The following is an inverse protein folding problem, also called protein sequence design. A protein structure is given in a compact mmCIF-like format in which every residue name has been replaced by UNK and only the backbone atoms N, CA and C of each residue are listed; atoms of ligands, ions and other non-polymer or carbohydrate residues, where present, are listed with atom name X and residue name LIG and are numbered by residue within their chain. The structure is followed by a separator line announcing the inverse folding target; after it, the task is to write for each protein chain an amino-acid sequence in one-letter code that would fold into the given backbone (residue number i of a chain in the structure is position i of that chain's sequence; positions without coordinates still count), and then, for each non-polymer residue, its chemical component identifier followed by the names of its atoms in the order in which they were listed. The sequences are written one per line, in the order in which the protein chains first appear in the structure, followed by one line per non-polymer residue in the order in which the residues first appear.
data_IF_651741391980
#
_entry.id   IF_651741391980
#
_cell.length_a   1.000
_cell.length_b   1.000
_cell.length_c   1.000
_cell.angle_alpha   90.00
_cell.angle_beta   90.00
_cell.angle_gamma   90.00
#
_symmetry.space_group_name_H-M   'P 1'
#
loop_
_entity.id
_entity.type
_entity.pdbx_description
1 polymer ?
#
# COMPACT_ATOMS: atom_id res chain seq x y z
N UNK A 1 7.14 -13.97 0.35
CA UNK A 1 5.80 -12.68 -0.43
C UNK A 1 6.40 -11.23 0.66
N UNK A 2 6.32 -10.35 -0.39
CA UNK A 2 5.84 -8.83 -0.20
C UNK A 2 4.70 -8.26 -0.10
N UNK A 3 4.84 -7.45 1.05
CA UNK A 3 3.54 -6.81 1.29
C UNK A 3 3.66 -5.13 1.18
N UNK A 4 2.52 -4.50 0.51
CA UNK A 4 3.03 -2.93 0.93
C UNK A 4 1.88 -2.22 1.15
N UNK A 5 1.65 -1.44 2.59
CA UNK A 5 1.11 -0.76 2.80
C UNK A 5 0.83 0.91 2.62
N UNK A 6 0.20 1.38 1.66
CA UNK A 6 0.66 2.92 1.45
C UNK A 6 -0.60 3.88 2.34
N UNK A 7 -0.23 4.68 3.20
CA UNK A 7 -1.12 5.62 3.74
C UNK A 7 -0.74 6.64 3.64
N UNK A 8 -2.18 7.73 3.93
CA UNK A 8 -1.40 9.61 3.80
C UNK A 8 -0.63 10.08 5.06
N UNK A 9 -0.47 9.50 6.19
CA UNK A 9 0.02 10.46 7.56
C UNK A 9 1.01 9.24 8.36
N UNK A 10 2.16 9.85 8.71
CA UNK A 10 2.53 9.02 10.02
C UNK A 10 1.35 8.53 10.86
N UNK A 11 0.83 8.62 11.64
CA UNK A 11 -0.37 8.82 12.32
C UNK A 11 -0.96 7.54 11.70
N UNK A 12 -1.48 7.65 10.41
CA UNK A 12 -1.61 6.53 9.77
C UNK A 12 -0.97 4.67 9.96
N UNK A 13 0.01 5.40 9.69
CA UNK A 13 0.89 4.24 9.70
C UNK A 13 1.09 3.68 11.00
N UNK A 14 1.18 4.53 12.32
CA UNK A 14 1.74 4.11 13.23
C UNK A 14 0.05 3.21 13.49
N UNK A 15 -1.13 3.58 13.57
CA UNK A 15 -2.22 2.64 14.19
C UNK A 15 -2.48 1.48 13.32
N UNK A 16 -2.44 2.00 12.16
CA UNK A 16 -2.16 0.59 11.14
C UNK A 16 -1.37 -0.63 11.81
N UNK A 17 0.19 -0.28 12.18
CA UNK A 17 1.08 -1.06 12.45
C UNK A 17 0.57 -1.97 13.63
N UNK A 18 -0.03 -0.92 14.65
CA UNK A 18 -0.68 -1.58 15.87
C UNK A 18 -1.61 -2.36 15.58
N UNK A 19 -2.77 -2.29 15.04
CA UNK A 19 -3.54 -3.15 14.49
C UNK A 19 -2.95 -4.44 13.97
N UNK A 20 -1.74 -4.41 13.05
CA UNK A 20 -1.24 -5.41 12.13
C UNK A 20 -0.32 -6.57 14.08
N UNK A 21 -0.20 -5.45 14.56
CA UNK A 21 0.52 -6.43 15.55
C UNK A 21 -0.30 -7.30 16.89
N UNK A 22 -1.22 -6.45 16.89
CA UNK A 22 -2.09 -6.85 18.20
C UNK A 22 -3.44 -8.27 17.12
N UNK A 23 -3.94 -7.98 15.85
CA UNK A 23 -4.59 -8.58 15.74
C UNK A 23 -3.74 -9.82 14.13
N UNK A 24 -3.14 -9.56 14.12
CA UNK A 24 -2.60 -10.36 12.76
C UNK A 24 -0.97 -10.81 13.06
N UNK A 25 -0.41 -10.38 14.07
CA UNK A 25 0.63 -11.31 14.46
C UNK A 25 2.10 -10.78 14.00
N UNK A 26 1.85 -9.89 13.59
CA UNK A 26 3.28 -8.99 12.50
C UNK A 26 4.04 -8.44 13.69
N UNK A 27 5.22 -8.56 13.38
CA UNK A 27 6.48 -7.87 14.21
C UNK A 27 7.29 -7.12 13.10
N UNK A 28 7.45 -6.10 14.10
CA UNK A 28 8.26 -4.53 13.66
C UNK A 28 9.77 -5.58 13.23
N UNK A 29 10.13 -4.80 11.69
CA UNK A 29 11.49 -5.67 11.85
C UNK A 29 12.62 -4.11 11.20
N UNK A 30 13.63 -4.43 12.09
CA UNK A 30 14.94 -3.27 11.77
C UNK A 30 15.17 -4.01 10.51
N UNK A 31 15.04 -5.13 9.35
CA UNK A 31 15.60 -5.70 8.02
C UNK A 31 14.49 -5.50 7.14
N UNK A 32 14.97 -5.32 6.04
CA UNK A 32 13.90 -5.46 4.94
C UNK A 32 14.86 -6.91 4.20
N UNK A 33 13.93 -7.28 3.48
CA UNK A 33 13.94 -8.11 2.61
C UNK A 33 15.42 -7.92 2.02
N UNK A 34 16.04 -8.78 1.36
CA UNK A 34 17.50 -9.02 0.74
C UNK A 34 16.89 -8.01 -0.65
N UNK A 35 18.06 -7.28 -0.93
CA UNK A 35 18.20 -6.20 -1.76
C UNK A 35 16.63 -5.40 -2.14
N UNK A 36 16.03 -5.24 -1.08
CA UNK A 36 15.11 -4.36 -1.17
C UNK A 36 14.93 -3.41 0.22
N UNK A 37 15.24 -1.64 -0.56
CA UNK A 37 15.50 -1.36 0.49
C UNK A 37 14.44 -0.04 0.02
N UNK A 38 13.73 0.72 0.55
CA UNK A 38 13.27 2.03 0.02
C UNK A 38 13.39 3.06 1.37
N UNK A 39 13.98 4.08 0.84
CA UNK A 39 14.24 5.10 1.55
C UNK A 39 13.50 6.15 1.14
N UNK A 40 12.86 7.15 2.44
CA UNK A 40 11.82 8.25 2.12
C UNK A 40 13.22 9.36 3.01
N UNK A 41 12.56 10.48 2.34
CA UNK A 41 13.40 11.57 1.88
C UNK A 41 12.95 12.85 2.19
N UNK A 42 11.53 13.15 3.10
CA UNK A 42 10.67 14.48 3.35
C UNK A 42 10.32 13.75 4.75
N UNK A 43 10.44 14.59 5.48
CA UNK A 43 10.35 14.92 6.96
C UNK A 43 8.44 14.02 7.31
N UNK A 44 7.96 13.69 6.85
CA UNK A 44 6.39 13.86 6.75
C UNK A 44 6.30 12.24 5.89
N UNK A 45 7.12 11.72 5.61
CA UNK A 45 7.31 10.24 4.72
C UNK A 45 7.94 9.63 6.04
N UNK A 46 7.25 7.93 5.42
CA UNK A 46 7.72 6.93 6.58
C UNK A 46 8.13 5.74 5.87
N UNK A 47 8.80 4.57 6.35
CA UNK A 47 8.54 3.55 5.94
C UNK A 47 9.14 2.35 7.02
N UNK A 48 8.48 1.53 7.40
CA UNK A 48 9.03 0.75 8.31
C UNK A 48 8.30 -0.69 8.42
N UNK A 49 9.40 -1.58 8.24
CA UNK A 49 9.07 -3.26 7.94
C UNK A 49 8.43 -3.87 8.88
N UNK A 50 7.86 -5.17 8.70
CA UNK A 50 6.95 -5.81 9.47
C UNK A 50 7.59 -7.26 9.01
N UNK A 51 7.37 -8.27 9.60
CA UNK A 51 7.68 -9.47 9.86
C UNK A 51 6.63 -10.29 10.24
N UNK A 52 6.08 -11.52 9.36
CA UNK A 52 5.30 -12.43 10.03
C UNK A 52 6.16 -13.89 9.45
N UNK A 53 6.20 -15.03 9.81
CA UNK A 53 6.91 -16.15 9.19
C UNK A 53 8.15 -15.78 8.19
N UNK A 54 8.03 -15.96 7.01
CA UNK A 54 8.98 -15.61 5.68
C UNK A 54 8.14 -14.31 5.17
N UNK A 55 7.06 -14.02 5.42
CA UNK A 55 6.42 -12.47 5.08
C UNK A 55 6.70 -11.65 5.31
N UNK A 56 7.19 -10.52 4.23
CA UNK A 56 7.36 -8.95 5.07
C UNK A 56 6.08 -8.35 4.23
N UNK A 57 6.28 -7.08 5.40
CA UNK A 57 5.35 -6.18 4.90
C UNK A 57 6.10 -4.96 5.21
N UNK A 58 5.41 -3.75 4.27
CA UNK A 58 6.20 -2.49 4.18
C UNK A 58 4.96 -1.37 4.54
N UNK A 59 5.07 -0.40 5.45
CA UNK A 59 3.75 0.40 5.53
C UNK A 59 4.94 2.00 4.93
N UNK A 60 3.98 2.35 4.19
CA UNK A 60 4.74 3.66 4.37
C UNK A 60 3.46 4.86 4.50
N UNK A 61 3.87 5.91 5.23
CA UNK A 61 3.51 7.15 5.15
C UNK A 61 3.39 7.99 3.77
N UNK A 62 3.18 8.18 2.93
CA UNK A 62 3.24 8.84 1.92
C UNK A 62 3.64 10.87 1.94
N UNK A 63 3.06 10.85 3.42
CA UNK A 63 3.20 12.69 3.56
C UNK A 63 1.75 13.74 2.93
N UNK A 64 0.75 12.80 2.49
CA UNK A 64 -0.24 13.34 2.52
C UNK A 64 -1.35 12.95 1.53
N UNK A 65 -2.22 13.25 1.41
CA UNK A 65 -3.69 12.41 -0.10
C UNK A 65 -2.63 12.99 -1.30
N UNK A 66 -2.21 13.67 -1.56
CA UNK A 66 -1.87 14.51 -2.59
C UNK A 66 -0.77 13.72 -3.09
N UNK A 67 0.28 13.63 -2.12
CA UNK A 67 1.68 12.57 -2.55
C UNK A 67 1.81 10.86 -3.31
N UNK A 68 0.32 10.35 -2.96
CA UNK A 68 0.73 9.04 -3.69
C UNK A 68 0.96 8.69 -5.01
N UNK A 69 0.58 9.28 -5.98
CA UNK A 69 1.54 9.48 -7.19
C UNK A 69 3.08 9.38 -7.57
N UNK A 70 3.26 10.71 -6.52
CA UNK A 70 4.90 10.96 -6.43
C UNK A 70 5.65 9.88 -5.55
N UNK A 71 4.80 9.13 -4.26
CA UNK A 71 5.77 8.39 -3.73
C UNK A 71 5.49 7.49 -4.29
N UNK A 72 4.53 7.23 -5.16
CA UNK A 72 4.60 5.28 -6.02
C UNK A 72 5.35 5.30 -6.81
N UNK A 73 5.62 6.20 -8.07
CA UNK A 73 6.29 7.08 -9.00
C UNK A 73 7.97 6.63 -8.53
N UNK A 74 8.23 7.51 -7.30
CA UNK A 74 9.60 7.88 -6.83
C UNK A 74 10.42 6.10 -6.43
N UNK A 75 9.36 5.98 -5.15
CA UNK A 75 9.87 4.69 -4.50
C UNK A 75 9.32 3.47 -4.90
N UNK A 76 8.55 3.31 -4.69
CA UNK A 76 7.83 1.71 -5.62
C UNK A 76 8.16 1.38 -6.77
N UNK A 77 7.50 1.60 -7.42
CA UNK A 77 7.42 1.72 -8.70
C UNK A 77 8.93 1.00 -9.42
N UNK A 78 10.32 2.31 -9.30
CA UNK A 78 11.66 1.27 -9.43
C UNK A 78 11.83 -0.12 -9.01
N UNK A 79 11.59 -0.44 -7.48
CA UNK A 79 12.05 -1.89 -7.16
C UNK A 79 11.09 -2.86 -7.73
N UNK A 80 9.84 -2.46 -8.18
CA UNK A 80 8.83 -3.31 -8.71
C UNK A 80 9.27 -3.62 -10.37
N UNK A 81 9.97 -2.69 -11.12
CA UNK A 81 10.16 -2.57 -12.78
C UNK A 81 11.80 -3.54 -11.80
N UNK A 82 12.39 -3.40 -10.90
CA UNK A 82 13.89 -4.04 -10.92
C UNK A 82 14.03 -5.71 -10.79
N UNK A 83 13.12 -5.44 -9.22
CA UNK A 83 12.97 -7.10 -9.17
C UNK A 83 11.37 -7.66 -8.40
N UNK A 84 10.27 -7.06 -8.81
CA UNK A 84 9.33 -7.73 -8.88
C UNK A 84 8.96 -7.37 -7.51
N UNK A 85 9.35 -6.18 -6.53
CA UNK A 85 9.63 -5.86 -5.45
C UNK A 85 8.08 -6.60 -4.38
N UNK A 86 7.10 -6.14 -4.72
CA UNK A 86 5.66 -6.41 -3.93
C UNK A 86 4.66 -7.41 -5.32
N UNK A 87 3.78 -8.23 -4.09
CA UNK A 87 2.69 -8.85 -4.77
C UNK A 87 1.39 -8.34 -4.39
N UNK A 88 1.27 -7.66 -3.07
CA UNK A 88 0.12 -6.89 -3.10
C UNK A 88 -0.11 -5.48 -2.50
N UNK A 89 -0.38 -4.73 -2.84
CA UNK A 89 -0.12 -3.26 -2.53
C UNK A 89 -1.87 -2.71 -2.27
N UNK A 90 -1.89 -2.27 -1.21
CA UNK A 90 -3.09 -1.64 -0.46
C UNK A 90 -3.02 -0.19 -0.03
N UNK A 91 -4.08 0.19 -0.94
CA UNK A 91 -3.83 1.86 -0.11
C UNK A 91 -4.88 2.35 0.60
N UNK A 92 -4.56 3.13 1.62
CA UNK A 92 -5.79 3.37 2.85
C UNK A 92 -5.50 4.83 2.67
N UNK A 93 -6.43 5.72 2.39
CA UNK A 93 -7.03 6.71 2.16
C UNK A 93 -8.12 7.32 2.93
N UNK A 94 -8.37 8.87 3.66
CA UNK A 94 -8.91 8.96 4.42
C UNK A 94 -10.09 9.72 3.08
N UNK A 95 -11.39 9.55 3.31
CA UNK A 95 -12.39 9.98 2.46
C UNK A 95 -12.57 11.52 2.70
N UNK A 96 -12.72 12.11 3.21
CA UNK A 96 -12.67 13.44 3.52
C UNK A 96 -14.27 14.17 2.91
N UNK A 97 -14.35 14.99 2.51
CA UNK A 97 -15.58 15.28 1.57
C UNK A 97 -15.37 15.09 0.36
N UNK A 98 -14.66 14.10 -0.40
CA UNK A 98 -14.48 13.66 -1.89
C UNK A 98 -15.49 12.60 -1.70
N UNK A 99 -16.02 12.24 -2.97
CA UNK A 99 -17.01 11.33 -3.62
C UNK A 99 -16.08 9.88 -3.62
N UNK A 100 -16.30 8.51 -3.46
CA UNK A 100 -15.90 7.54 -3.18
C UNK A 100 -15.24 7.35 -5.00
N UNK A 101 -16.06 7.62 -6.01
CA UNK A 101 -15.69 7.60 -7.34
C UNK A 101 -13.99 8.38 -7.94
N UNK A 102 -14.18 9.55 -6.96
CA UNK A 102 -13.46 10.25 -6.98
C UNK A 102 -12.09 9.78 -6.85
N UNK A 103 -12.06 9.31 -5.41
CA UNK A 103 -11.07 8.49 -4.84
C UNK A 103 -10.59 7.51 -5.62
N UNK A 104 -11.47 6.17 -6.28
CA UNK A 104 -11.24 5.28 -7.02
C UNK A 104 -10.21 5.34 -8.26
N UNK A 105 -10.91 6.95 -9.02
CA UNK A 105 -10.03 7.40 -10.09
C UNK A 105 -9.10 7.36 -9.35
N UNK A 106 -8.51 8.29 -8.64
CA UNK A 106 -7.34 9.06 -8.19
C UNK A 106 -6.17 7.80 -7.84
N UNK A 107 -6.34 6.90 -6.67
CA UNK A 107 -5.95 5.34 -6.38
C UNK A 107 -5.70 4.84 -8.11
N UNK A 108 -6.90 4.58 -9.08
CA UNK A 108 -6.47 3.92 -10.50
C UNK A 108 -5.12 4.82 -11.11
N UNK A 109 -4.82 6.53 -11.27
CA UNK A 109 -4.20 7.04 -11.64
C UNK A 109 -2.62 6.52 -11.03
N UNK A 110 -2.41 6.55 -9.46
CA UNK A 110 -1.57 5.94 -9.15
C UNK A 110 -1.01 4.63 -9.41
N UNK A 111 -1.85 3.94 -9.21
CA UNK A 111 -1.50 2.04 -10.17
C UNK A 111 -0.53 2.22 -11.56
N UNK A 112 -1.26 3.27 -12.08
CA UNK A 112 -1.21 2.84 -13.81
C UNK A 112 -1.87 2.16 -14.31
N UNK A 113 -3.31 2.10 -13.64
CA UNK A 113 -4.58 1.54 -14.25
C UNK A 113 -5.73 2.08 -14.69
N UNK A 114 -6.39 1.42 -15.51
CA UNK A 114 -7.80 2.56 -15.90
C UNK A 114 -8.63 2.79 -14.77
N UNK A 115 -8.87 3.66 -15.02
CA UNK A 115 -9.92 4.67 -13.72
C UNK A 115 -10.85 3.67 -13.57
N UNK A 116 -11.32 2.90 -14.37
CA UNK A 116 -13.02 2.51 -14.15
C UNK A 116 -12.33 0.91 -13.34
N UNK A 117 -11.26 0.59 -13.07
CA UNK A 117 -10.65 -0.85 -12.67
C UNK A 117 -10.97 -0.98 -11.14
N UNK A 118 -10.42 0.50 -10.74
CA UNK A 118 -10.46 0.35 -9.19
C UNK A 118 -11.63 0.61 -8.90
N UNK A 119 -11.97 -0.18 -7.30
CA UNK A 119 -13.32 -0.26 -6.97
C UNK A 119 -13.33 -0.10 -5.12
N UNK A 120 -13.51 0.73 -4.36
CA UNK A 120 -13.43 0.38 -3.10
C UNK A 120 -13.64 -0.78 -2.54
N UNK A 121 -12.82 -1.55 -1.63
CA UNK A 121 -12.70 -2.51 -0.96
C UNK A 121 -12.60 -4.14 -1.99
N UNK A 122 -12.40 -3.68 -3.03
CA UNK A 122 -11.73 -5.30 -4.08
C UNK A 122 -10.97 -4.89 -4.87
N UNK A 123 -10.24 -6.37 -4.23
CA UNK A 123 -8.78 -6.37 -4.55
C UNK A 123 -8.72 -7.02 -6.58
N UNK A 124 -7.87 -5.74 -7.08
CA UNK A 124 -7.94 -6.08 -8.43
C UNK A 124 -6.53 -6.50 -9.08
N UNK A 125 -6.39 -6.98 -10.13
CA UNK A 125 -5.01 -7.56 -10.86
C UNK A 125 -4.14 -6.66 -11.40
N UNK A 126 -3.49 -6.28 -11.25
CA UNK A 126 -2.53 -4.57 -11.68
C UNK A 126 -1.35 -5.59 -13.13
N UNK A 127 -1.39 -5.57 -14.11
CA UNK A 127 0.04 -5.94 -14.77
C UNK A 127 0.92 -4.68 -15.14
N UNK A 128 1.54 -4.87 -15.15
CA UNK A 128 3.11 -4.58 -15.97
C UNK A 128 4.43 -5.29 -16.12
N UNK A 129 5.19 -4.09 -17.10
CA UNK A 129 6.25 -4.83 -18.03
C UNK A 129 7.55 -4.69 -17.15
N UNK A 130 8.35 -5.54 -16.62
CA UNK A 130 9.31 -5.15 -15.75
C UNK A 130 10.56 -5.03 -16.49
N UNK A 131 11.82 -4.28 -15.91
CA UNK A 131 12.99 -4.03 -16.80
C UNK A 131 13.41 -5.07 -17.59
N UNK A 132 13.58 -6.12 -17.26
CA UNK A 132 13.43 -7.41 -18.48
C UNK A 132 12.65 -7.90 -19.43
N UNK A 133 11.66 -6.59 -19.67
CA UNK A 133 10.67 -7.12 -21.15
C UNK A 133 9.83 -8.08 -20.62
N UNK A 134 9.63 -8.58 -19.29
CA UNK A 134 8.64 -9.92 -18.77
C UNK A 134 7.36 -8.94 -18.12
N UNK A 135 6.58 -9.27 -18.89
CA UNK A 135 5.09 -8.93 -18.02
C UNK A 135 5.14 -10.15 -16.45
N UNK A 136 4.85 -9.02 -15.98
CA UNK A 136 4.55 -9.01 -14.10
C UNK A 136 2.93 -8.66 -13.56
N UNK A 137 2.87 -9.21 -12.35
CA UNK A 137 1.12 -8.81 -11.79
C UNK A 137 1.44 -8.43 -10.45
N UNK A 138 0.92 -7.48 -9.78
CA UNK A 138 0.72 -7.39 -8.84
C UNK A 138 -0.88 -7.23 -8.29
N UNK A 139 -1.21 -7.58 -7.05
CA UNK A 139 -2.47 -7.49 -6.35
C UNK A 139 -3.27 -6.05 -5.78
N UNK A 140 -3.59 -5.31 -6.40
CA UNK A 140 -3.54 -4.34 -5.89
C UNK A 140 -5.29 -3.76 -4.68
N UNK A 141 -5.57 -3.44 -3.57
CA UNK A 141 -6.46 -3.19 -2.76
C UNK A 141 -6.98 -1.68 -2.63
N UNK A 142 -7.69 -0.76 -2.78
CA UNK A 142 -8.14 0.27 -2.08
C UNK A 142 -9.11 0.21 -1.13
N UNK A 143 -8.74 0.82 0.16
CA UNK A 143 -8.97 1.39 1.82
C UNK A 143 -9.74 2.33 1.80
N UNK A 144 -10.94 2.69 1.80
CA UNK A 144 -11.32 4.58 1.87
C UNK A 144 -11.68 4.64 3.26
N UNK A 145 -11.18 5.53 3.96
CA UNK A 145 -11.81 5.69 5.89
C UNK A 145 -12.08 7.19 5.87
N UNK A 146 -13.34 7.38 7.01
CA UNK A 146 -13.30 5.88 7.80
C UNK A 146 -14.96 5.94 6.71
N UNK A 147 -15.12 3.99 6.87
CA UNK A 147 -16.13 3.72 6.51
C UNK A 147 -17.29 3.09 7.53
N UNK A 148 -18.49 3.86 7.36
CA UNK A 148 -19.16 4.32 8.38
C UNK A 148 -19.40 2.93 9.34
N UNK A 149 -18.99 2.16 9.32
CA UNK A 149 -18.91 0.67 10.16
C UNK A 149 -17.35 0.82 10.74
N UNK A 150 -17.31 0.58 12.06
CA UNK A 150 -16.21 0.63 12.76
C UNK A 150 -15.07 -0.79 12.13
N UNK A 151 -15.89 -1.92 12.46
CA UNK A 151 -15.26 -3.08 11.89
C UNK A 151 -14.70 -3.41 10.79
N UNK A 152 -15.70 -2.26 9.75
CA UNK A 152 -15.08 -2.57 8.25
C UNK A 152 -13.52 -2.28 7.84
N UNK A 153 -13.01 -1.51 8.56
CA UNK A 153 -11.50 -1.30 8.85
C UNK A 153 -10.70 -2.05 8.55
N UNK A 154 -10.59 -3.01 10.32
CA UNK A 154 -10.57 -4.26 10.54
C UNK A 154 -9.95 -5.26 9.61
N UNK A 155 -11.61 -5.44 9.30
CA UNK A 155 -11.74 -6.83 8.23
C UNK A 155 -11.14 -6.30 7.15
N UNK A 156 -11.17 -5.45 6.02
CA UNK A 156 -10.40 -4.89 5.01
C UNK A 156 -8.66 -5.18 5.28
N UNK A 157 -7.99 -4.55 6.65
CA UNK A 157 -7.08 -4.54 6.91
C UNK A 157 -6.57 -6.41 6.97
N UNK A 158 -7.09 -6.85 7.73
CA UNK A 158 -7.00 -8.56 7.80
C UNK A 158 -6.66 -9.06 6.11
N UNK A 159 -7.99 -8.89 5.75
CA UNK A 159 -8.29 -9.21 4.40
C UNK A 159 -6.85 -8.80 3.48
N UNK A 160 -6.24 -7.49 3.70
CA UNK A 160 -5.12 -7.17 2.65
C UNK A 160 -3.80 -7.85 3.13
N UNK A 161 -3.67 -8.19 4.64
CA UNK A 161 -2.29 -8.89 5.13
C UNK A 161 -2.25 -10.27 4.68
N UNK A 162 -3.37 -10.82 4.58
CA UNK A 162 -3.82 -12.40 4.32
C UNK A 162 -3.68 -13.03 2.90
#
# INVERSE_FOLDING_TARGET
MNKLILCEGETDAVLLSYYLEKLAGWTYSSKSPQGLAIRTTEDNESANWYKKDEDYLLICAVGGKDNFKQFFDKKINPPLLVSDAFEKISVVTDRDNREIVEIESSVASVLNVPATDVKNNQWIECHYTNKFALEKTFYALLVVVPNEQQGALETALLDAIS
#
